data_IF_015526548601
#
_entry.id   IF_015526548601
#
_cell.length_a   1.000
_cell.length_b   1.000
_cell.length_c   1.000
_cell.angle_alpha   90.00
_cell.angle_beta   90.00
_cell.angle_gamma   90.00
#
_symmetry.space_group_name_H-M   'P 1'
#
loop_
_entity.id
_entity.type
_entity.pdbx_description
1 polymer ?
#
# COMPACT_ATOMS: atom_id res chain seq x y z
N UNK A 1 11.89 -12.10 1.69
CA UNK A 1 12.20 -10.87 1.52
C UNK A 1 11.55 -10.44 -0.19
N UNK A 2 10.85 -9.19 -1.00
CA UNK A 2 10.93 -8.83 -1.94
C UNK A 2 12.03 -9.20 -2.57
N UNK A 3 12.22 -10.12 -3.70
CA UNK A 3 13.25 -10.24 -4.50
C UNK A 3 13.78 -8.88 -5.28
N UNK A 4 12.95 -8.09 -5.79
CA UNK A 4 13.45 -6.86 -6.43
C UNK A 4 13.29 -5.43 -5.99
N UNK A 5 14.02 -4.61 -6.09
CA UNK A 5 14.85 -4.03 -5.39
C UNK A 5 14.11 -2.32 -5.53
N UNK A 6 13.32 -2.53 -6.78
CA UNK A 6 12.21 -1.44 -6.82
C UNK A 6 10.54 -1.31 -6.07
N UNK A 7 10.45 -2.42 -5.14
CA UNK A 7 9.20 -2.86 -4.46
C UNK A 7 9.65 -2.68 -3.08
N UNK A 8 8.89 -1.14 -2.40
CA UNK A 8 8.60 -1.66 -0.73
C UNK A 8 7.99 -2.03 -0.44
N UNK A 9 7.85 -3.26 0.35
CA UNK A 9 6.81 -4.12 1.16
C UNK A 9 6.90 -3.42 2.52
N UNK A 10 5.90 -2.92 2.93
CA UNK A 10 6.20 -2.28 4.57
C UNK A 10 4.89 -3.49 5.02
N UNK A 11 5.21 -4.31 5.77
CA UNK A 11 4.58 -4.91 6.93
C UNK A 11 4.34 -3.85 8.20
N UNK A 12 3.03 -4.12 8.90
CA UNK A 12 2.84 -3.13 9.60
C UNK A 12 1.88 -4.13 10.34
N UNK A 13 1.82 -3.61 12.11
CA UNK A 13 0.98 -4.47 12.70
C UNK A 13 -1.14 -3.66 13.30
N UNK A 14 -0.69 -2.52 12.26
CA UNK A 14 -2.26 -1.72 12.32
C UNK A 14 -3.38 -2.73 12.39
N UNK A 15 -4.12 -3.68 12.07
CA UNK A 15 -4.73 -4.92 11.92
C UNK A 15 -4.63 -5.20 13.61
N UNK A 16 -3.75 -6.00 14.06
CA UNK A 16 -3.25 -6.55 15.20
C UNK A 16 -4.00 -5.59 16.33
N UNK A 17 -3.34 -4.03 16.25
CA UNK A 17 -3.88 -2.64 17.06
C UNK A 17 -4.86 -2.78 17.17
N UNK A 18 -6.05 -2.85 16.12
CA UNK A 18 -7.48 -2.12 16.82
C UNK A 18 -8.21 -3.38 16.81
N UNK A 19 -7.58 -4.75 16.35
CA UNK A 19 -8.27 -5.85 16.89
C UNK A 19 -8.07 -6.31 18.70
N UNK A 20 -7.14 -5.93 19.11
CA UNK A 20 -7.00 -5.60 20.50
C UNK A 20 -7.67 -5.03 21.01
N UNK A 21 -7.30 -3.47 20.68
CA UNK A 21 -8.20 -2.39 21.25
C UNK A 21 -9.84 -2.55 21.29
N UNK A 22 -10.35 -3.24 19.94
CA UNK A 22 -11.88 -3.15 19.61
C UNK A 22 -12.35 -4.62 21.10
N UNK A 23 -11.33 -5.71 21.01
CA UNK A 23 -11.71 -6.36 22.35
C UNK A 23 -11.53 -6.08 23.27
N UNK A 24 -10.47 -4.50 23.93
CA UNK A 24 -10.12 -4.22 25.36
C UNK A 24 -11.29 -3.22 25.55
N UNK A 25 -11.88 -2.57 24.18
CA UNK A 25 -12.74 -1.66 24.39
C UNK A 25 -14.49 -2.53 24.87
N UNK A 26 -14.24 -3.42 25.03
CA UNK A 26 -15.71 -4.24 25.48
C UNK A 26 -15.44 -4.23 27.11
N UNK A 27 -14.79 -3.94 28.21
CA UNK A 27 -14.50 -3.23 29.15
C UNK A 27 -15.75 -2.44 29.34
N UNK A 28 -15.82 -1.54 28.72
CA UNK A 28 -17.69 -0.65 28.83
C UNK A 28 -18.40 -1.34 29.22
N UNK A 29 -18.50 -2.88 28.81
CA UNK A 29 -19.78 -3.66 28.98
C UNK A 29 -19.31 -3.79 31.03
N UNK A 30 -18.51 -3.97 31.73
CA UNK A 30 -18.21 -3.95 33.00
C UNK A 30 -18.89 -2.75 33.35
N UNK A 31 -18.74 -1.39 33.47
CA UNK A 31 -19.66 -0.43 33.63
C UNK A 31 -20.95 -0.44 34.66
N UNK A 32 -21.37 -1.84 34.06
CA UNK A 32 -22.90 -1.79 34.37
C UNK A 32 -22.71 -2.39 35.73
N UNK A 33 -21.76 -3.39 36.14
CA UNK A 33 -21.45 -4.17 36.71
C UNK A 33 -20.48 -3.91 38.48
N UNK A 34 -19.39 -3.33 37.37
CA UNK A 34 -18.05 -2.76 38.23
C UNK A 34 -17.64 -1.73 37.82
N UNK A 35 -18.22 -0.56 38.07
CA UNK A 35 -17.77 0.98 37.53
C UNK A 35 -16.66 1.74 38.04
N UNK A 36 -16.71 1.65 39.39
CA UNK A 36 -14.88 1.80 39.69
C UNK A 36 -13.82 1.10 38.36
N UNK A 37 -13.65 -0.10 39.03
CA UNK A 37 -12.79 -1.03 38.15
C UNK A 37 -12.78 -0.20 36.38
N UNK A 38 -14.27 -0.60 36.35
CA UNK A 38 -14.36 -0.36 34.78
C UNK A 38 -13.90 1.17 34.34
N UNK A 39 -13.87 2.30 35.27
CA UNK A 39 -13.74 3.31 34.79
C UNK A 39 -11.82 3.48 34.86
N UNK A 40 -11.30 3.01 36.54
CA UNK A 40 -9.69 2.53 36.01
C UNK A 40 -8.81 2.01 35.23
N UNK A 41 -9.77 1.03 34.41
CA UNK A 41 -9.24 0.50 33.26
C UNK A 41 -9.60 1.09 31.87
N UNK A 42 -10.68 2.17 31.56
CA UNK A 42 -10.64 3.03 30.68
C UNK A 42 -9.85 4.10 30.84
N UNK A 43 -9.57 4.70 31.75
CA UNK A 43 -8.86 5.39 32.18
C UNK A 43 -7.28 5.09 31.84
N UNK A 44 -6.49 3.58 31.97
CA UNK A 44 -5.46 3.12 31.72
C UNK A 44 -5.48 3.00 30.20
N UNK A 45 -6.46 2.39 29.35
CA UNK A 45 -6.32 2.42 28.10
C UNK A 45 -6.70 3.53 27.51
N UNK A 46 -6.98 4.87 27.59
CA UNK A 46 -7.55 5.86 27.26
C UNK A 46 -6.68 6.43 26.12
N UNK A 47 -6.82 6.69 25.21
CA UNK A 47 -5.49 7.28 24.13
C UNK A 47 -4.43 6.47 24.12
N UNK A 48 -4.26 5.34 23.82
CA UNK A 48 -3.47 4.26 23.57
C UNK A 48 -3.38 3.87 22.51
N UNK A 49 -4.51 2.98 21.91
CA UNK A 49 -4.54 2.95 20.29
C UNK A 49 -4.34 4.53 19.38
N UNK A 50 -4.76 5.07 19.86
CA UNK A 50 -4.27 6.60 19.10
C UNK A 50 -2.45 6.83 18.69
N UNK A 51 -2.28 6.37 19.82
CA UNK A 51 -0.48 6.90 20.25
C UNK A 51 -0.14 6.15 19.43
N UNK A 52 -0.37 4.53 19.46
CA UNK A 52 0.43 3.26 18.60
C UNK A 52 0.19 3.55 17.18
N UNK A 53 -1.24 3.68 16.90
CA UNK A 53 -1.42 4.01 15.55
C UNK A 53 -0.63 5.55 14.97
N UNK A 54 -0.92 6.26 15.61
CA UNK A 54 0.18 7.80 15.37
C UNK A 54 2.07 7.48 14.76
N UNK A 55 2.36 6.78 16.27
CA UNK A 55 3.80 6.08 16.13
C UNK A 55 3.86 5.16 14.87
N UNK A 56 3.21 4.47 14.73
CA UNK A 56 2.93 3.20 13.38
C UNK A 56 3.18 3.87 12.20
N UNK A 57 2.33 5.58 12.06
CA UNK A 57 2.10 5.80 10.44
C UNK A 57 3.13 6.76 10.64
N UNK A 58 3.69 7.28 11.46
CA UNK A 58 4.79 8.19 11.15
C UNK A 58 6.03 7.10 10.97
N UNK A 59 6.13 6.03 11.32
CA UNK A 59 7.50 5.37 10.83
C UNK A 59 7.34 4.16 9.76
N UNK A 60 6.20 4.19 9.31
CA UNK A 60 5.60 3.84 7.97
C UNK A 60 6.18 5.10 6.74
N UNK A 61 5.49 6.36 7.32
CA UNK A 61 5.27 7.41 5.81
C UNK A 61 6.93 7.50 6.07
N UNK A 62 7.94 7.86 7.07
CA UNK A 62 9.11 8.26 7.25
C UNK A 62 9.89 6.91 6.05
N UNK A 63 9.34 5.85 6.56
CA UNK A 63 9.83 4.60 5.27
C UNK A 63 9.75 4.34 4.42
N UNK A 64 8.65 5.54 3.72
CA UNK A 64 8.36 5.69 2.41
C UNK A 64 8.79 6.72 1.55
N UNK A 65 9.25 7.35 2.42
CA UNK A 65 9.68 8.88 2.12
C UNK A 65 11.52 8.68 1.57
N UNK A 66 12.25 8.28 2.70
CA UNK A 66 13.43 7.31 2.58
C UNK A 66 13.45 6.47 1.25
N UNK A 67 12.73 5.76 0.97
CA UNK A 67 12.63 5.20 0.08
C UNK A 67 12.67 5.70 -1.32
N UNK A 68 12.06 6.92 -1.19
CA UNK A 68 11.41 7.90 -2.13
C UNK A 68 12.56 8.61 -2.64
N UNK A 69 13.48 9.53 -1.84
CA UNK A 69 14.51 9.74 -1.88
C UNK A 69 16.00 9.37 -2.39
N UNK A 70 15.84 8.00 -2.02
CA UNK A 70 16.91 6.85 -1.95
C UNK A 70 17.35 6.67 -3.76
N UNK A 71 16.12 6.35 -4.72
CA UNK A 71 15.56 6.33 -5.43
C UNK A 71 14.89 7.50 -6.51
N UNK A 72 15.56 8.68 -6.09
CA UNK A 72 14.56 9.94 -6.28
C UNK A 72 13.48 9.26 -6.96
N UNK A 73 12.48 9.08 -6.40
CA UNK A 73 11.51 8.80 -7.35
C UNK A 73 9.90 9.81 -6.66
N UNK A 74 9.55 9.96 -8.00
CA UNK A 74 8.05 10.62 -7.08
C UNK A 74 6.81 9.92 -6.63
N UNK A 75 5.95 10.69 -5.50
CA UNK A 75 5.37 9.81 -5.03
C UNK A 75 3.50 9.96 -5.48
N UNK A 76 2.93 8.68 -5.90
CA UNK A 76 1.24 8.78 -6.28
C UNK A 76 0.86 8.08 -5.54
N UNK A 77 -0.52 8.60 -4.96
CA UNK A 77 -1.40 8.43 -3.86
C UNK A 77 -2.57 8.49 -4.58
N UNK A 78 -3.46 7.20 -4.23
CA UNK A 78 -4.77 7.27 -4.93
C UNK A 78 -5.79 8.48 -4.08
N UNK A 79 -6.78 9.27 -4.22
CA UNK A 79 -7.75 10.07 -3.82
C UNK A 79 -8.99 9.26 -3.29
N UNK A 80 -8.76 8.90 -1.90
CA UNK A 80 -9.68 7.91 -1.31
C UNK A 80 -10.64 8.74 -0.81
N UNK A 81 -11.10 9.90 -0.95
CA UNK A 81 -12.46 10.72 -0.52
C UNK A 81 -13.40 10.11 -0.83
N UNK A 82 -14.36 9.93 -0.49
CA UNK A 82 -15.70 9.82 -0.33
C UNK A 82 -16.05 8.14 -0.34
N UNK A 83 -14.59 7.44 -0.33
CA UNK A 83 -14.74 5.97 0.26
C UNK A 83 -15.66 5.41 1.54
N UNK A 84 -15.94 6.40 2.63
CA UNK A 84 -16.68 6.21 4.05
C UNK A 84 -18.41 6.67 3.17
N UNK A 85 -18.44 7.61 2.40
CA UNK A 85 -19.98 7.83 1.81
C UNK A 85 -21.16 6.60 1.38
N UNK A 86 -20.40 5.31 1.48
CA UNK A 86 -21.55 4.27 0.31
C UNK A 86 -21.17 3.11 0.88
N UNK A 87 -20.80 2.65 2.50
CA UNK A 87 -20.73 1.65 3.14
C UNK A 87 -21.78 0.75 3.34
N UNK A 88 -22.47 0.48 2.48
CA UNK A 88 -23.45 -0.84 2.93
C UNK A 88 -22.61 -2.33 2.62
N UNK A 89 -21.40 -2.73 3.13
CA UNK A 89 -21.19 -3.88 2.63
C UNK A 89 -20.69 -4.79 4.53
N UNK A 90 -21.78 -5.18 4.99
CA UNK A 90 -21.72 -5.22 6.36
C UNK A 90 -21.19 -5.06 7.16
N UNK A 91 -21.64 -5.55 8.63
CA UNK A 91 -20.94 -4.83 9.83
C UNK A 91 -19.55 -5.12 9.61
N UNK A 92 -19.12 -6.41 9.81
CA UNK A 92 -17.25 -6.96 9.86
C UNK A 92 -16.87 -5.78 8.77
N UNK A 93 -16.95 -5.45 7.84
CA UNK A 93 -16.53 -4.95 6.60
C UNK A 93 -16.55 -3.16 7.26
N UNK A 94 -17.85 -2.26 7.13
CA UNK A 94 -17.59 -1.66 7.55
C UNK A 94 -16.78 -1.00 9.02
N UNK A 95 -16.94 -2.01 9.90
CA UNK A 95 -15.97 -1.63 11.09
C UNK A 95 -14.31 -1.52 10.92
N UNK A 96 -13.65 -2.38 9.65
CA UNK A 96 -12.54 -2.37 9.42
C UNK A 96 -12.26 -0.97 8.57
N UNK A 97 -12.95 -0.72 7.64
CA UNK A 97 -12.77 0.55 6.75
C UNK A 97 -13.16 1.73 7.29
N UNK A 98 -13.93 1.70 8.90
CA UNK A 98 -14.22 2.95 9.71
C UNK A 98 -12.41 3.07 10.95
N UNK A 99 -11.81 1.70 11.10
CA UNK A 99 -11.00 1.60 11.60
C UNK A 99 -9.58 2.06 10.92
N UNK A 100 -9.66 2.39 9.75
CA UNK A 100 -8.67 2.37 8.59
C UNK A 100 -8.22 3.55 8.90
N UNK A 101 -6.99 3.88 8.84
CA UNK A 101 -6.26 5.13 9.30
C UNK A 101 -5.66 5.72 7.73
N UNK A 102 -6.14 5.18 6.69
CA UNK A 102 -5.19 5.83 5.58
C UNK A 102 -5.12 7.54 5.31
N UNK A 103 -6.65 8.34 5.81
CA UNK A 103 -6.17 9.84 5.32
C UNK A 103 -4.87 10.18 6.62
N UNK A 104 -4.80 9.67 7.68
CA UNK A 104 -4.11 10.14 8.62
C UNK A 104 -2.67 9.77 7.99
N UNK A 105 -1.85 8.46 7.52
CA UNK A 105 -1.07 7.86 6.90
C UNK A 105 -0.74 9.21 5.36
N UNK A 106 -2.15 9.55 4.82
CA UNK A 106 -1.40 10.34 3.38
C UNK A 106 -1.51 11.61 3.92
N UNK A 107 -1.88 12.01 5.22
CA UNK A 107 -1.12 13.42 5.52
C UNK A 107 -0.20 13.58 5.90
N UNK A 108 0.61 12.17 6.70
CA UNK A 108 2.28 12.27 7.01
C UNK A 108 3.14 12.21 6.15
N UNK A 109 2.36 11.58 5.09
CA UNK A 109 3.46 11.09 3.71
C UNK A 109 3.56 12.92 2.92
N UNK A 110 2.31 13.49 2.96
CA UNK A 110 2.24 14.98 2.01
C UNK A 110 2.82 15.78 2.77
N UNK A 111 2.55 15.76 4.34
CA UNK A 111 3.48 16.72 4.84
C UNK A 111 4.77 16.86 4.85
N UNK A 112 5.50 14.93 4.69
CA UNK A 112 7.16 14.88 5.01
C UNK A 112 7.60 15.15 3.63
N UNK A 113 6.93 14.52 2.76
CA UNK A 113 7.43 15.07 1.12
C UNK A 113 7.68 16.10 0.95
N UNK A 114 6.79 17.15 0.91
CA UNK A 114 6.67 18.71 1.26
C UNK A 114 8.44 18.97 1.92
N UNK A 115 8.25 18.63 2.87
CA UNK A 115 9.52 18.69 3.61
C UNK A 115 10.53 18.70 3.06
N UNK A 116 10.93 17.26 2.70
CA UNK A 116 12.41 16.83 1.57
C UNK A 116 12.10 17.37 0.47
N UNK A 117 11.28 18.34 -0.33
CA UNK A 117 10.99 18.85 -1.90
C UNK A 117 10.50 17.61 -2.47
N UNK A 118 10.33 16.28 -2.31
CA UNK A 118 9.51 15.40 -2.75
C UNK A 118 7.89 15.65 -3.72
N UNK A 119 7.82 15.59 -4.72
CA UNK A 119 6.30 15.88 -5.22
C UNK A 119 5.79 14.98 -5.00
N UNK A 120 4.27 15.17 -4.78
CA UNK A 120 3.28 14.29 -4.42
C UNK A 120 1.82 14.30 -4.95
N UNK A 121 1.27 13.40 -6.00
CA UNK A 121 -0.01 13.90 -6.68
C UNK A 121 -0.73 12.78 -6.46
N UNK A 122 -2.00 12.77 -6.64
CA UNK A 122 -3.35 12.38 -6.25
C UNK A 122 -4.07 12.09 -7.19
N UNK A 123 -4.55 10.28 -7.60
CA UNK A 123 -4.96 9.86 -8.96
C UNK A 123 -6.22 9.49 -8.25
N UNK A 124 -7.01 9.43 -9.22
CA UNK A 124 -8.21 8.63 -9.00
C UNK A 124 -8.81 7.64 -9.17
N UNK A 125 -9.15 6.58 -8.05
CA UNK A 125 -9.18 5.75 -7.44
C UNK A 125 -10.03 4.70 -8.28
N UNK A 126 -10.78 5.31 -9.07
CA UNK A 126 -12.18 4.10 -10.23
C UNK A 126 -10.64 3.25 -11.14
N UNK A 127 -11.20 2.25 -11.07
CA UNK A 127 -10.48 1.41 -12.19
C UNK A 127 -9.26 0.83 -12.00
N UNK A 128 -8.52 1.24 -10.80
CA UNK A 128 -7.04 0.81 -10.84
C UNK A 128 -7.09 -0.39 -9.95
N UNK A 129 -7.57 -0.71 -9.62
CA UNK A 129 -7.80 -2.35 -8.97
C UNK A 129 -8.79 -3.36 -9.71
N UNK A 130 -9.47 -2.83 -11.23
CA UNK A 130 -10.56 -3.50 -10.88
C UNK A 130 -10.00 -4.06 -13.05
N UNK A 131 -9.33 -3.14 -13.81
CA UNK A 131 -8.61 -2.99 -14.89
C UNK A 131 -7.58 -3.82 -15.15
N UNK A 132 -7.43 -4.49 -16.48
CA UNK A 132 -5.76 -5.34 -16.47
C UNK A 132 -5.00 -3.99 -16.89
N UNK A 133 -4.24 -3.91 -16.45
CA UNK A 133 -2.75 -2.77 -17.40
C UNK A 133 -2.24 -3.06 -18.64
N UNK A 134 -2.39 -4.44 -18.99
CA UNK A 134 -2.42 -4.87 -20.55
C UNK A 134 -2.92 -4.46 -21.31
N UNK A 135 -4.19 -5.34 -21.37
CA UNK A 135 -5.39 -5.20 -22.03
C UNK A 135 -6.75 -4.39 -21.92
N UNK A 136 -6.39 -3.62 -20.90
CA UNK A 136 -7.62 -2.90 -20.40
C UNK A 136 -8.73 -3.43 -20.05
N UNK A 137 -9.03 -4.97 -20.13
CA UNK A 137 -10.28 -5.87 -19.72
C UNK A 137 -10.68 -6.05 -18.54
N UNK A 138 -11.48 -6.01 -17.66
CA UNK A 138 -11.83 -6.55 -16.58
C UNK A 138 -11.25 -7.64 -15.68
N UNK A 139 -10.29 -7.63 -15.08
CA UNK A 139 -9.86 -8.43 -14.02
C UNK A 139 -10.88 -9.17 -13.29
N UNK A 140 -10.99 -10.91 -13.15
CA UNK A 140 -11.26 -11.52 -12.67
C UNK A 140 -10.51 -12.22 -11.24
N UNK A 141 -11.25 -12.23 -9.97
CA UNK A 141 -10.39 -12.43 -8.95
C UNK A 141 -9.99 -14.18 -8.94
N UNK A 142 -8.70 -13.96 -8.53
CA UNK A 142 -7.81 -15.57 -8.38
C UNK A 142 -7.54 -15.99 -7.04
N UNK A 143 -7.98 -16.36 -6.05
CA UNK A 143 -7.82 -16.65 -4.96
C UNK A 143 -8.49 -14.91 -4.28
N UNK A 144 -7.55 -15.44 -2.86
CA UNK A 144 -7.71 -14.43 -1.76
C UNK A 144 -7.29 -13.01 -2.73
N UNK A 145 -5.65 -12.21 -2.75
CA UNK A 145 -5.33 -11.00 -3.69
C UNK A 145 -4.60 -11.25 -4.86
N UNK A 146 -4.63 -12.08 -6.03
CA UNK A 146 -4.58 -12.12 -6.95
C UNK A 146 -5.51 -12.45 -7.82
N UNK A 147 -5.04 -11.47 -8.81
CA UNK A 147 -6.61 -10.94 -9.95
C UNK A 147 -5.95 -11.62 -11.37
N UNK A 148 -6.79 -12.22 -12.16
CA UNK A 148 -6.27 -13.15 -13.89
C UNK A 148 -7.13 -11.93 -14.38
N UNK A 149 -6.58 -11.88 -15.76
CA UNK A 149 -7.12 -11.77 -16.97
C UNK A 149 -7.31 -13.05 -17.98
N UNK A 150 -8.12 -12.59 -19.13
CA UNK A 150 -8.11 -13.20 -19.95
C UNK A 150 -6.96 -13.15 -20.93
N UNK A 151 -6.19 -12.06 -21.36
CA UNK A 151 -5.11 -12.01 -21.85
C UNK A 151 -3.79 -12.45 -21.19
N UNK A 152 -3.71 -13.33 -20.15
CA UNK A 152 -2.95 -13.93 -19.79
C UNK A 152 -2.64 -13.17 -18.21
N UNK A 153 -2.80 -12.05 -18.34
CA UNK A 153 -1.81 -11.00 -17.03
C UNK A 153 -2.73 -12.08 -15.67
N UNK A 154 -1.52 -12.27 -14.92
CA UNK A 154 -1.77 -12.59 -13.32
C UNK A 154 -0.73 -11.97 -12.26
N UNK A 155 -1.17 -11.26 -11.46
CA UNK A 155 -0.39 -10.57 -10.21
C UNK A 155 -1.52 -10.58 -9.29
N UNK A 156 -0.47 -10.23 -8.13
CA UNK A 156 -1.48 -9.51 -6.69
C UNK A 156 -1.99 -8.06 -7.07
N UNK A 157 -3.41 -7.94 -6.43
CA UNK A 157 -4.19 -6.67 -7.14
C UNK A 157 -3.55 -5.58 -6.58
N UNK A 158 -2.67 -5.36 -5.52
CA UNK A 158 -1.84 -4.14 -5.11
C UNK A 158 -1.08 -3.44 -6.24
N UNK A 159 0.02 -4.68 -6.74
CA UNK A 159 0.75 -4.39 -7.77
C UNK A 159 0.05 -4.12 -9.10
N UNK A 160 -1.07 -4.56 -9.25
CA UNK A 160 -1.91 -4.02 -10.19
C UNK A 160 -2.11 -2.94 -10.27
N UNK A 161 -2.89 -2.06 -8.92
CA UNK A 161 -3.25 -1.24 -8.94
C UNK A 161 -2.12 -0.03 -8.55
N UNK A 162 -0.80 -0.26 -8.84
CA UNK A 162 -0.43 0.44 -8.88
C UNK A 162 0.50 0.56 -10.34
N UNK A 163 0.49 -0.47 -11.01
CA UNK A 163 0.82 -0.38 -12.60
C UNK A 163 -0.42 0.44 -13.17
N UNK A 164 -1.70 0.73 -12.95
CA UNK A 164 -2.56 1.12 -13.71
C UNK A 164 -2.57 2.37 -13.04
N UNK A 165 -2.48 3.05 -11.55
CA UNK A 165 -2.20 4.29 -11.52
C UNK A 165 -0.99 4.67 -12.18
N UNK A 166 0.43 4.44 -12.63
CA UNK A 166 1.58 4.89 -13.77
C UNK A 166 0.42 4.89 -15.11
N UNK A 167 -0.08 3.73 -15.31
CA UNK A 167 -0.63 4.00 -16.79
C UNK A 167 -1.62 5.31 -16.68
N UNK A 168 -1.91 5.53 -15.82
CA UNK A 168 -3.28 6.98 -15.82
C UNK A 168 -2.15 8.21 -15.70
N UNK A 169 -0.71 8.13 -15.77
CA UNK A 169 0.38 9.53 -15.80
C UNK A 169 0.46 9.72 -16.99
N UNK A 170 0.46 8.59 -18.03
CA UNK A 170 1.57 8.62 -19.43
C UNK A 170 2.68 8.15 -18.80
N UNK A 171 2.70 7.41 -18.06
CA UNK A 171 4.16 6.90 -17.92
C UNK A 171 3.74 5.41 -18.41
N UNK A 172 4.94 5.38 -18.84
CA UNK A 172 4.57 3.97 -20.28
C UNK A 172 4.90 2.98 -19.18
N UNK A 173 4.14 1.73 -19.84
CA UNK A 173 3.98 0.73 -19.01
C UNK A 173 5.79 0.22 -19.07
N UNK A 174 6.76 -0.08 -17.99
CA UNK A 174 7.75 -0.59 -17.92
C UNK A 174 7.49 -2.01 -18.56
N UNK A 175 8.07 -2.28 -19.79
CA UNK A 175 7.89 -3.36 -20.83
C UNK A 175 9.10 -4.14 -20.16
N UNK A 176 10.28 -3.63 -19.61
CA UNK A 176 11.36 -4.47 -19.26
C UNK A 176 11.03 -5.43 -17.81
N UNK A 177 9.88 -4.91 -17.37
CA UNK A 177 9.58 -5.40 -15.65
C UNK A 177 8.64 -6.75 -16.11
N UNK A 178 8.03 -6.89 -17.30
CA UNK A 178 7.30 -7.40 -17.72
C UNK A 178 8.54 -8.92 -18.77
N UNK A 179 9.38 -8.54 -19.25
CA UNK A 179 10.40 -8.89 -20.15
C UNK A 179 11.41 -9.73 -19.25
N UNK A 180 11.71 -9.26 -17.90
CA UNK A 180 12.66 -9.69 -16.72
C UNK A 180 12.00 -10.74 -15.79
N UNK A 181 10.54 -10.95 -16.06
CA UNK A 181 9.97 -11.56 -15.06
C UNK A 181 9.39 -13.01 -16.42
N UNK A 182 9.06 -12.78 -17.57
CA UNK A 182 9.02 -14.06 -18.84
C UNK A 182 10.42 -14.60 -18.92
N UNK A 183 11.70 -13.86 -19.10
CA UNK A 183 12.80 -14.47 -18.73
C UNK A 183 13.25 -15.77 -17.85
N UNK A 184 12.39 -15.26 -16.50
CA UNK A 184 12.89 -15.91 -15.65
C UNK A 184 12.09 -17.84 -15.88
N UNK A 185 11.59 -17.55 -16.60
CA UNK A 185 11.68 -19.36 -17.61
C UNK A 185 12.60 -19.28 -18.61
N UNK A 186 13.51 -19.79 -17.86
CA UNK A 186 14.76 -21.07 -19.03
C UNK A 186 16.23 -20.04 -18.14
N UNK A 187 16.69 -20.01 -17.16
CA UNK A 187 17.86 -20.09 -16.88
C UNK A 187 18.53 -21.36 -16.59
N UNK A 188 18.82 -22.38 -17.56
CA UNK A 188 19.85 -23.50 -17.41
C UNK A 188 21.16 -22.27 -16.62
N UNK A 189 21.92 -23.04 -16.02
CA UNK A 189 22.95 -22.32 -14.70
C UNK A 189 24.26 -22.50 -16.56
N UNK A 190 25.22 -20.96 -16.78
CA UNK A 190 26.51 -21.58 -17.74
C UNK A 190 27.23 -20.46 -16.54
N UNK A 191 28.38 -21.10 -16.82
CA UNK A 191 29.61 -20.39 -16.03
C UNK A 191 29.79 -19.14 -16.57
N UNK A 192 30.55 -17.97 -15.20
CA UNK A 192 31.17 -16.50 -15.60
C UNK A 192 32.51 -17.02 -16.28
N UNK A 193 32.56 -15.86 -17.21
CA UNK A 193 33.55 -15.14 -17.51
C UNK A 193 33.71 -14.35 -18.24
N UNK A 194 34.26 -13.47 -18.08
CA UNK A 194 34.60 -12.15 -18.81
C UNK A 194 34.31 -10.76 -18.54
N UNK A 195 34.23 -9.61 -18.48
CA UNK A 195 34.00 -8.30 -18.47
C UNK A 195 33.92 -7.58 -19.77
N UNK A 196 33.25 -6.39 -19.49
CA UNK A 196 34.04 -5.13 -19.65
C UNK A 196 32.23 -3.85 -20.07
N UNK A 197 33.14 -2.51 -19.29
CA UNK A 197 33.02 -1.66 -19.56
C UNK A 197 31.21 -0.68 -19.65
N UNK A 198 31.70 0.52 -18.76
CA UNK A 198 30.21 1.39 -18.17
C UNK A 198 30.32 2.31 -19.68
N UNK A 199 28.86 2.46 -20.11
CA UNK A 199 28.30 3.50 -20.83
C UNK A 199 26.92 4.26 -20.21
N UNK A 200 26.97 5.31 -19.90
CA UNK A 200 26.24 6.56 -19.95
C UNK A 200 24.64 6.72 -18.98
N UNK A 201 24.88 7.59 -18.31
CA UNK A 201 23.68 8.19 -18.17
C UNK A 201 22.54 8.53 -19.08
N UNK A 202 21.44 8.28 -18.78
CA UNK A 202 20.29 9.27 -19.90
C UNK A 202 19.40 9.91 -18.87
N UNK A 203 19.62 11.41 -18.67
CA UNK A 203 18.07 12.02 -18.68
C UNK A 203 17.12 12.26 -17.65
N UNK A 204 17.12 13.07 -16.44
CA UNK A 204 15.92 13.13 -16.26
C UNK A 204 14.48 12.67 -16.42
N UNK A 205 13.90 11.10 -17.10
CA UNK A 205 12.66 11.03 -16.82
C UNK A 205 11.95 10.36 -15.91
N UNK A 206 10.66 10.67 -15.39
CA UNK A 206 10.08 10.61 -14.39
C UNK A 206 9.94 8.95 -14.11
N UNK A 207 10.74 8.22 -13.11
CA UNK A 207 10.54 7.07 -12.67
C UNK A 207 9.75 7.44 -11.48
N UNK A 208 8.09 7.40 -11.49
CA UNK A 208 7.12 7.16 -10.86
C UNK A 208 7.07 5.99 -10.18
N UNK A 209 7.33 6.25 -8.59
CA UNK A 209 7.11 4.82 -8.21
C UNK A 209 5.57 4.45 -7.51
N UNK A 210 5.00 4.15 -7.79
CA UNK A 210 3.47 3.91 -7.41
C UNK A 210 3.42 3.13 -6.28
N UNK A 211 3.58 4.09 -4.89
CA UNK A 211 2.88 3.32 -4.01
C UNK A 211 1.49 3.15 -3.72
N UNK A 212 1.03 2.03 -4.05
CA UNK A 212 0.03 1.57 -3.37
C UNK A 212 -0.02 1.76 -1.96
N UNK A 213 -0.61 2.03 -1.49
CA UNK A 213 -0.62 2.34 0.07
C UNK A 213 -0.53 0.58 0.46
N UNK A 214 0.74 0.36 0.98
CA UNK A 214 0.40 -1.22 1.48
C UNK A 214 -0.12 -2.20 2.22
N UNK A 215 -1.69 -1.26 2.16
CA UNK A 215 -2.48 -1.41 3.38
C UNK A 215 -3.74 -1.64 3.30
N UNK A 216 -4.29 -2.24 1.62
CA UNK A 216 -5.49 -2.30 1.56
C UNK A 216 -5.30 -3.81 1.33
N UNK A 217 -4.73 -4.86 1.04
CA UNK A 217 -5.01 -6.36 1.31
C UNK A 217 -4.66 -7.32 1.92
N UNK A 218 -3.74 -6.59 2.87
CA UNK A 218 -3.15 -8.16 3.87
C UNK A 218 -4.65 -9.05 4.09
N UNK A 219 -5.64 -8.87 3.97
CA UNK A 219 -6.79 -9.40 4.51
C UNK A 219 -8.15 -8.50 4.00
N UNK A 220 -8.50 -8.36 2.33
CA UNK A 220 -9.13 -9.00 1.77
C UNK A 220 -9.42 -10.46 1.80
#
# INVERSE_FOLDING_TARGET
MSTNPHILRVDHELRTIHTTYFCIRRIQKLAKFKPKTAERLMKKYSGRERRKVTDLCHKISRKIIDFAKQHGFSIVMENLRGIRNNINKGRMLNRRLHSWNFRRLQFYIDYKAKLEGLPVEYVNPKGTSSLCPVCGGKLAPNGHRRVKCDCGYEQDRDVTACLNMLRMRGVPFPLKALDEFERGKAVRVADSRNGSKALDAPTADATATCFTHHIIQRSL
#
